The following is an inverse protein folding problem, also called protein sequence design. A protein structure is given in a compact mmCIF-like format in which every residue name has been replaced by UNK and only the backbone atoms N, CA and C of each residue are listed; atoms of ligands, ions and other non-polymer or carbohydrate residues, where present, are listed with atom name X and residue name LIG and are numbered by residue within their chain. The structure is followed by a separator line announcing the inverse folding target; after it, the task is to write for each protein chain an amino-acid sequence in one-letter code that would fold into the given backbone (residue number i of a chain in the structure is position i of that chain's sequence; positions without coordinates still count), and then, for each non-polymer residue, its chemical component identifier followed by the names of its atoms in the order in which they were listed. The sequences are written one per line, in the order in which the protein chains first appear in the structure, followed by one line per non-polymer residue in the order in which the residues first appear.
data_IF_189248582613
#
_entry.id   IF_189248582613
#
_cell.length_a   1.000
_cell.length_b   1.000
_cell.length_c   1.000
_cell.angle_alpha   90.00
_cell.angle_beta   90.00
_cell.angle_gamma   90.00
#
_symmetry.space_group_name_H-M   'P 1'
#
loop_
_entity.id
_entity.type
_entity.pdbx_description
1 polymer ?
#
# COMPACT_ATOMS: atom_id res chain seq x y z
N UNK A 1 -23.02 9.41 17.21
CA UNK A 1 -21.96 8.44 16.21
C UNK A 1 -20.43 9.05 17.62
N UNK A 2 -20.11 7.97 18.09
CA UNK A 2 -18.93 8.09 19.39
C UNK A 2 -17.50 8.48 18.47
N UNK A 3 -16.71 8.97 19.11
CA UNK A 3 -15.10 8.65 18.19
C UNK A 3 -15.06 7.71 17.81
N UNK A 4 -15.10 6.12 18.34
CA UNK A 4 -15.07 5.01 18.60
C UNK A 4 -15.64 4.65 17.17
N UNK A 5 -16.92 4.78 17.00
CA UNK A 5 -18.26 4.30 16.09
C UNK A 5 -17.33 5.06 14.52
N UNK A 6 -16.99 6.27 14.77
CA UNK A 6 -15.98 7.22 14.01
C UNK A 6 -14.74 5.89 13.38
N UNK A 7 -14.09 6.07 14.11
CA UNK A 7 -13.03 5.29 14.11
C UNK A 7 -12.75 4.12 13.08
N UNK A 8 -13.52 3.08 13.87
CA UNK A 8 -14.09 2.12 13.12
C UNK A 8 -14.46 2.16 11.28
N UNK A 9 -15.75 3.14 11.53
CA UNK A 9 -15.83 3.55 10.04
C UNK A 9 -15.08 3.81 8.57
N UNK A 10 -13.87 4.93 9.75
CA UNK A 10 -13.03 5.29 9.16
C UNK A 10 -11.66 3.97 8.42
N UNK A 11 -11.23 3.38 9.48
CA UNK A 11 -10.32 1.61 9.45
C UNK A 11 -11.35 0.57 8.72
N UNK A 12 -12.17 0.97 8.25
CA UNK A 12 -13.13 -0.16 7.33
C UNK A 12 -13.28 0.28 6.23
N UNK A 13 -13.53 1.87 5.70
CA UNK A 13 -13.07 2.58 4.47
C UNK A 13 -12.04 2.90 4.03
N UNK A 14 -10.48 2.71 4.64
CA UNK A 14 -9.29 2.54 4.74
C UNK A 14 -9.19 0.99 4.12
N UNK A 15 -9.38 -0.14 4.72
CA UNK A 15 -9.22 -1.41 4.16
C UNK A 15 -10.18 -1.60 2.74
N UNK A 16 -11.23 -0.99 2.96
CA UNK A 16 -11.86 -0.99 1.05
C UNK A 16 -11.56 -0.71 0.37
N UNK A 17 -10.66 0.78 0.53
CA UNK A 17 -9.69 1.66 -0.23
C UNK A 17 -8.87 0.67 -1.07
N UNK A 18 -8.36 0.14 0.01
CA UNK A 18 -6.98 -0.49 -0.26
C UNK A 18 -6.87 -1.47 -1.17
N UNK A 19 -8.18 -2.29 -0.94
CA UNK A 19 -8.40 -3.15 -1.86
C UNK A 19 -8.72 -3.01 -2.87
N UNK A 20 -9.27 -1.96 -3.53
CA UNK A 20 -9.59 -1.39 -4.70
C UNK A 20 -8.58 -1.03 -5.11
N UNK A 21 -7.20 -0.13 -4.76
CA UNK A 21 -6.53 0.35 -5.16
C UNK A 21 -5.87 -1.00 -5.15
N UNK A 22 -5.21 -1.77 -4.83
CA UNK A 22 -4.50 -2.92 -5.34
C UNK A 22 -5.12 -3.68 -6.47
N UNK A 23 -6.38 -3.75 -6.36
CA UNK A 23 -7.16 -4.28 -7.71
C UNK A 23 -6.86 -3.59 -9.04
N UNK A 24 -6.99 -1.66 -8.91
CA UNK A 24 -7.12 -1.11 -9.85
C UNK A 24 -5.09 -0.94 -10.43
N UNK A 25 -4.27 -1.47 -9.32
CA UNK A 25 -3.06 -1.18 -9.52
C UNK A 25 -2.18 -3.05 -10.59
N UNK A 26 -3.14 -3.93 -10.20
CA UNK A 26 -2.69 -4.80 -10.89
C UNK A 26 -3.34 -5.12 -12.10
N UNK A 27 -4.75 -4.61 -12.21
CA UNK A 27 -5.27 -4.29 -14.22
C UNK A 27 -4.52 -3.19 -14.75
N UNK A 28 -3.54 -2.34 -14.11
CA UNK A 28 -2.90 -1.72 -14.92
C UNK A 28 -1.71 -2.09 -15.18
N UNK A 29 -0.62 -2.98 -13.74
CA UNK A 29 0.32 -3.15 -14.27
C UNK A 29 0.24 -4.73 -14.68
N UNK A 30 -0.42 -5.44 -15.30
CA UNK A 30 -0.43 -6.98 -15.24
C UNK A 30 0.95 -7.70 -14.78
N UNK A 31 1.97 -7.39 -15.06
CA UNK A 31 3.26 -7.92 -15.53
C UNK A 31 3.95 -7.72 -13.74
N UNK A 32 3.36 -6.85 -12.89
CA UNK A 32 3.91 -6.23 -11.46
C UNK A 32 3.84 -7.52 -10.66
N UNK A 33 4.80 -7.70 -10.25
CA UNK A 33 4.91 -8.91 -8.73
C UNK A 33 3.91 -8.08 -7.59
N UNK A 34 3.88 -8.73 -6.95
CA UNK A 34 3.21 -8.14 -5.46
C UNK A 34 4.08 -7.02 -4.75
N UNK A 35 5.44 -7.19 -4.36
CA UNK A 35 6.32 -6.87 -4.27
C UNK A 35 6.30 -5.24 -4.87
N UNK A 36 6.03 -5.38 -6.25
CA UNK A 36 6.29 -4.20 -6.84
C UNK A 36 4.91 -3.19 -6.84
N UNK A 37 4.09 -4.08 -6.87
CA UNK A 37 2.49 -3.30 -6.50
C UNK A 37 2.40 -2.80 -5.21
N UNK A 38 3.17 -3.28 -3.69
CA UNK A 38 3.23 -2.46 -3.18
C UNK A 38 4.12 -1.17 -2.83
N UNK A 39 5.26 -1.40 -3.11
CA UNK A 39 6.28 -0.61 -3.77
C UNK A 39 5.52 1.33 -4.57
N UNK A 40 4.41 0.83 -5.59
CA UNK A 40 3.38 1.73 -6.06
C UNK A 40 2.66 2.16 -5.53
N UNK A 41 1.92 1.54 -4.40
CA UNK A 41 1.08 1.62 -3.74
C UNK A 41 1.12 2.35 -2.87
N UNK A 42 1.73 2.26 -1.88
CA UNK A 42 3.07 2.98 -1.02
C UNK A 42 3.56 4.93 -1.90
N UNK A 43 4.22 4.23 -2.89
CA UNK A 43 4.21 5.64 -3.65
C UNK A 43 3.38 6.43 -3.89
N UNK A 44 2.28 6.09 -4.49
CA UNK A 44 0.86 6.86 -4.37
C UNK A 44 0.19 7.25 -3.47
N UNK A 45 0.73 6.85 -2.43
CA UNK A 45 -0.46 7.48 -1.13
C UNK A 45 0.43 8.08 -0.40
N UNK A 46 1.91 8.21 -0.08
CA UNK A 46 2.57 8.56 0.55
C UNK A 46 4.14 9.45 0.22
N UNK A 47 4.32 9.24 -1.15
CA UNK A 47 5.31 9.95 -1.97
C UNK A 47 6.61 9.04 -2.11
N UNK A 48 7.62 9.37 -2.69
CA UNK A 48 8.55 8.73 -3.37
C UNK A 48 9.52 8.63 -1.82
N UNK A 49 9.55 8.95 -0.92
CA UNK A 49 9.98 9.06 0.35
C UNK A 49 9.91 8.04 0.76
N UNK A 50 8.61 7.52 1.54
CA UNK A 50 8.34 6.30 2.13
C UNK A 50 8.74 4.96 1.21
N UNK A 51 8.52 4.91 -0.21
CA UNK A 51 8.40 4.25 -1.14
C UNK A 51 10.03 3.67 -1.03
N UNK A 52 10.95 4.70 -1.43
CA UNK A 52 12.01 4.44 -1.36
C UNK A 52 12.77 3.05 0.04
N UNK A 53 12.07 4.12 1.20
CA UNK A 53 12.15 3.47 2.29
C UNK A 53 11.90 1.74 2.28
N UNK A 54 10.64 1.44 1.95
CA UNK A 54 10.54 0.37 1.36
C UNK A 54 11.87 -0.65 0.50
N UNK A 55 11.78 -0.41 -0.35
CA UNK A 55 13.06 -0.95 -1.41
C UNK A 55 14.36 -0.93 -0.75
N UNK A 56 14.54 -0.06 0.66
CA UNK A 56 16.28 -0.27 0.85
C UNK A 56 15.96 -0.95 2.06
N UNK A 57 14.65 -0.96 2.98
CA UNK A 57 14.79 -2.39 3.70
C UNK A 57 14.67 -3.64 3.02
N UNK A 58 13.42 -4.05 1.70
CA UNK A 58 13.30 -5.36 0.99
C UNK A 58 15.08 -5.63 0.66
N UNK A 59 15.90 -4.61 0.35
CA UNK A 59 17.20 -4.82 -0.59
C UNK A 59 18.19 -5.77 0.73
N UNK A 60 18.42 -5.05 1.78
CA UNK A 60 19.22 -5.61 2.98
C UNK A 60 18.43 -6.63 3.64
N UNK A 61 17.38 -7.15 3.89
CA UNK A 61 16.54 -8.25 4.34
C UNK A 61 16.94 -9.45 3.52
N UNK A 62 17.47 -8.92 2.28
CA UNK A 62 18.52 -10.32 1.31
C UNK A 62 19.46 -10.87 1.69
N UNK A 63 20.37 -10.17 2.63
CA UNK A 63 21.68 -10.05 2.93
C UNK A 63 22.04 -11.20 4.21
N UNK A 64 21.16 -11.40 4.88
CA UNK A 64 20.98 -12.75 5.82
C UNK A 64 21.03 -14.09 5.49
#
# INVERSE_FOLDING_TARGET
MTPEQRLALWEESQRQFSLMEDAAMRRLHPDFSDYQILVELVRARYGDELASKIIDISANASVD
#
